data_IF_581366189796
#
_entry.id   IF_581366189796
#
_cell.length_a   1.000
_cell.length_b   1.000
_cell.length_c   1.000
_cell.angle_alpha   90.00
_cell.angle_beta   90.00
_cell.angle_gamma   90.00
#
_symmetry.space_group_name_H-M   'P 1'
#
loop_
_entity.id
_entity.type
_entity.pdbx_description
1 polymer ?
#
# COMPACT_ATOMS: atom_id res chain seq x y z
N UNK A 1 -18.71 -1.56 -15.18
CA UNK A 1 -17.53 -1.13 -14.48
C UNK A 1 -16.81 -1.35 -13.25
N UNK A 2 -15.98 -1.75 -12.58
CA UNK A 2 -15.66 -2.17 -11.29
C UNK A 2 -15.66 -1.24 -10.18
N UNK A 3 -16.17 -1.01 -9.56
CA UNK A 3 -16.83 0.14 -8.65
C UNK A 3 -14.77 0.77 -7.89
N UNK A 4 -14.51 1.72 -8.64
CA UNK A 4 -12.98 1.88 -8.16
C UNK A 4 -13.19 2.93 -6.78
N UNK A 5 -13.11 1.38 -5.67
CA UNK A 5 -13.09 1.49 -4.04
C UNK A 5 -11.74 1.57 -3.87
N UNK A 6 -11.33 3.11 -3.11
CA UNK A 6 -10.64 2.94 -2.05
C UNK A 6 -10.51 2.29 -0.73
N UNK A 7 -10.04 0.72 -0.34
CA UNK A 7 -10.32 0.57 0.99
C UNK A 7 -9.29 0.51 2.06
N UNK A 8 -9.69 0.67 3.15
CA UNK A 8 -8.76 0.44 4.27
C UNK A 8 -9.02 -0.62 5.06
N UNK A 9 -7.58 -1.69 5.27
CA UNK A 9 -8.01 -3.11 5.78
C UNK A 9 -7.08 -2.72 6.69
N UNK A 10 -7.02 -3.20 8.06
CA UNK A 10 -6.59 -3.47 8.99
C UNK A 10 -6.17 -4.60 9.70
N UNK A 11 -4.85 -4.85 10.26
CA UNK A 11 -4.60 -6.69 10.41
C UNK A 11 -5.55 -6.45 11.82
N UNK A 12 -5.53 -8.08 11.99
CA UNK A 12 -6.17 -8.75 12.98
C UNK A 12 -5.40 -8.15 14.79
N UNK A 13 -4.16 -7.86 14.59
CA UNK A 13 -3.60 -7.34 15.41
C UNK A 13 -2.97 -6.22 15.87
N UNK A 14 -4.07 -5.21 14.52
CA UNK A 14 -3.66 -3.87 14.40
C UNK A 14 -2.53 -3.68 14.38
N UNK A 15 -1.54 -3.91 14.05
CA UNK A 15 -0.28 -3.24 13.70
C UNK A 15 -0.12 -2.70 12.59
N UNK A 16 -0.82 -2.87 12.01
CA UNK A 16 -0.94 -2.69 10.15
C UNK A 16 -2.18 -2.31 9.76
N UNK A 17 -2.04 -1.45 8.52
CA UNK A 17 -2.87 -1.07 8.00
C UNK A 17 -2.60 -1.10 6.42
N UNK A 18 -3.54 -1.84 5.08
CA UNK A 18 -3.58 -1.67 3.57
C UNK A 18 -4.34 -1.21 3.66
N UNK A 19 -4.10 0.40 2.58
CA UNK A 19 -4.98 0.15 1.44
C UNK A 19 -4.67 0.37 0.04
N UNK A 20 -5.54 -0.31 -0.24
CA UNK A 20 -6.30 -0.81 -1.37
C UNK A 20 -6.72 0.13 -2.14
N UNK A 21 -5.87 -0.21 -3.25
CA UNK A 21 -5.94 1.21 -4.56
C UNK A 21 -7.05 0.68 -5.60
N UNK A 22 -7.72 1.47 -6.35
CA UNK A 22 -8.80 0.41 -7.85
C UNK A 22 -7.88 -0.11 -8.24
N UNK A 23 -6.87 0.22 -8.75
CA UNK A 23 -6.73 -0.66 -9.66
C UNK A 23 -5.45 -1.99 -9.34
N UNK A 24 -5.95 -2.05 -8.06
CA UNK A 24 -5.59 -3.20 -7.46
C UNK A 24 -5.83 -4.35 -7.83
N UNK A 25 -5.67 -5.60 -8.41
CA UNK A 25 -5.88 -6.79 -8.70
C UNK A 25 -7.35 -7.45 -8.04
N UNK A 26 -7.10 -7.09 -6.24
CA UNK A 26 -7.45 -7.76 -5.68
C UNK A 26 -7.03 -8.94 -4.66
N UNK A 27 -6.92 -9.11 -3.64
CA UNK A 27 -6.43 -10.10 -3.06
C UNK A 27 -5.96 -11.72 -3.23
N UNK A 28 -5.20 -12.42 -2.46
CA UNK A 28 -5.10 -13.58 -2.75
C UNK A 28 -3.89 -13.67 -4.08
N UNK A 29 -3.90 -13.04 -5.11
CA UNK A 29 -3.04 -12.84 -6.03
C UNK A 29 -1.22 -13.06 -5.71
N UNK A 30 -0.21 -13.40 -5.40
CA UNK A 30 1.02 -13.03 -5.44
C UNK A 30 1.60 -12.97 -6.19
N UNK A 31 2.85 -11.64 -5.75
CA UNK A 31 3.50 -11.05 -7.23
C UNK A 31 2.89 -9.84 -7.67
N UNK A 32 1.63 -9.10 -7.21
CA UNK A 32 1.13 -8.35 -7.58
C UNK A 32 1.74 -6.73 -7.08
N UNK A 33 2.08 -7.27 -5.66
CA UNK A 33 3.37 -6.09 -5.64
C UNK A 33 4.59 -6.29 -6.22
N UNK A 34 5.43 -5.67 -6.78
CA UNK A 34 6.84 -6.47 -7.30
C UNK A 34 7.64 -5.05 -6.98
N UNK A 35 6.91 -3.79 -6.60
CA UNK A 35 8.38 -2.78 -6.10
C UNK A 35 7.41 -1.91 -4.74
N UNK A 36 8.35 -1.92 -3.47
CA UNK A 36 8.38 -1.43 -3.00
C UNK A 36 9.07 -0.03 -2.04
N UNK A 37 8.25 0.93 -2.11
CA UNK A 37 9.10 2.31 -1.44
C UNK A 37 8.83 2.71 -0.58
N UNK A 38 9.82 2.81 0.47
CA UNK A 38 9.36 3.66 2.03
C UNK A 38 9.38 5.18 1.76
N UNK A 39 8.27 5.94 1.79
CA UNK A 39 7.60 6.96 1.99
C UNK A 39 9.08 8.17 2.80
N UNK A 40 9.98 8.07 3.65
CA UNK A 40 10.35 8.29 4.19
C UNK A 40 11.75 8.55 2.99
N UNK A 41 11.81 7.73 1.94
CA UNK A 41 12.84 7.56 1.01
C UNK A 41 12.88 9.10 0.00
N UNK A 42 11.52 9.22 0.12
CA UNK A 42 10.93 10.45 -0.72
C UNK A 42 10.92 11.70 -0.28
N UNK A 43 10.43 11.90 1.01
CA UNK A 43 10.30 13.04 1.72
C UNK A 43 11.41 13.48 2.68
N UNK A 44 12.17 14.19 2.25
CA UNK A 44 13.63 14.60 3.34
C UNK A 44 12.65 15.25 4.56
N UNK A 45 13.55 14.79 5.31
CA UNK A 45 13.00 14.94 6.40
C UNK A 45 11.62 14.53 7.31
N UNK A 46 11.19 13.51 6.55
CA UNK A 46 10.36 13.02 7.09
C UNK A 46 9.97 12.49 8.36
N UNK A 47 8.94 13.19 9.48
CA UNK A 47 8.17 12.53 10.29
C UNK A 47 7.25 12.20 10.62
N UNK A 48 7.13 10.95 10.48
CA UNK A 48 5.92 9.91 10.89
C UNK A 48 5.35 8.82 10.66
N UNK A 49 4.76 7.75 10.18
CA UNK A 49 4.42 6.62 10.28
C UNK A 49 5.74 6.08 9.35
N UNK A 50 6.17 4.36 9.64
CA UNK A 50 6.79 3.74 8.63
C UNK A 50 5.44 3.25 7.72
N UNK A 51 5.62 4.09 5.99
CA UNK A 51 4.65 3.84 5.05
C UNK A 51 5.33 3.27 3.96
N UNK A 52 4.91 2.29 3.22
CA UNK A 52 5.53 1.88 1.94
C UNK A 52 4.17 2.11 1.19
N UNK A 53 5.08 2.17 -0.03
CA UNK A 53 4.06 2.46 -1.06
C UNK A 53 4.31 1.47 -2.28
N UNK A 54 3.10 0.58 -2.90
CA UNK A 54 3.02 -0.38 -3.56
C UNK A 54 3.19 -0.39 -4.91
N UNK A 55 3.61 -0.83 -6.10
CA UNK A 55 3.66 -0.93 -7.06
C UNK A 55 3.51 -2.31 -7.98
N UNK A 56 2.53 -2.17 -9.22
CA UNK A 56 2.42 -3.02 -10.04
C UNK A 56 3.67 -3.31 -10.91
N UNK A 57 3.57 -4.64 -11.82
CA UNK A 57 4.69 -4.73 -12.80
C UNK A 57 5.09 -3.34 -13.73
N UNK A 58 4.04 -2.66 -14.27
CA UNK A 58 4.01 -1.39 -15.08
C UNK A 58 3.89 -0.26 -14.03
N UNK A 59 4.35 -0.07 -12.89
CA UNK A 59 4.92 0.57 -11.76
C UNK A 59 3.63 1.53 -11.83
N UNK A 60 2.39 1.42 -11.83
CA UNK A 60 1.23 2.20 -10.94
C UNK A 60 1.21 1.67 -9.93
N UNK A 61 1.07 2.97 -9.09
CA UNK A 61 0.61 2.27 -7.49
C UNK A 61 -0.28 2.13 -7.07
N UNK A 62 -0.50 0.55 -6.58
CA UNK A 62 -2.11 -0.26 -6.05
C UNK A 62 -2.20 -0.31 -4.42
N UNK A 63 -1.09 0.32 -3.91
CA UNK A 63 -1.63 0.25 -2.19
C UNK A 63 -0.38 1.17 -1.48
N UNK A 64 -0.84 1.55 -0.74
CA UNK A 64 0.01 1.45 1.03
C UNK A 64 0.17 0.59 1.91
N UNK A 65 0.93 0.44 2.23
CA UNK A 65 1.33 -0.26 3.53
C UNK A 65 1.64 0.99 4.84
N UNK A 66 1.07 0.91 6.23
CA UNK A 66 0.60 1.76 7.23
C UNK A 66 1.39 0.53 8.41
N UNK A 67 2.64 0.86 8.96
CA UNK A 67 2.90 0.39 10.32
C UNK A 67 2.45 1.15 11.18
N UNK A 68 2.02 0.59 11.92
CA UNK A 68 1.37 1.14 13.65
C UNK A 68 1.79 0.63 14.67
N UNK A 69 2.70 1.42 15.05
CA UNK A 69 3.06 1.18 16.05
C UNK A 69 2.19 1.76 17.79
#
# INVERSE_FOLDING_TARGET
>A
MKKNKINLEVSGDGDMAYLVLPNHPGKGKAGVAVKHIALRTIIENYQGPEIYLDFDSNGNMIGMEFLLD
#
